data_IF_545491671004
#
_entry.id   IF_545491671004
#
_cell.length_a   1.000
_cell.length_b   1.000
_cell.length_c   1.000
_cell.angle_alpha   90.00
_cell.angle_beta   90.00
_cell.angle_gamma   90.00
#
_symmetry.space_group_name_H-M   'P 1'
#
loop_
_entity.id
_entity.type
_entity.pdbx_description
1 polymer ?
#
# COMPACT_ATOMS: atom_id res chain seq x y z
N UNK A 1 2.79 -12.28 14.46
CA UNK A 1 1.68 -11.68 13.49
C UNK A 1 2.62 -10.63 12.72
N UNK A 2 3.59 -10.79 12.05
CA UNK A 2 4.26 -10.07 11.01
C UNK A 2 4.28 -9.87 9.45
N UNK A 3 3.32 -10.46 8.87
CA UNK A 3 2.88 -10.74 7.51
C UNK A 3 1.95 -9.91 6.95
N UNK A 4 0.56 -9.43 7.56
CA UNK A 4 -0.41 -9.30 7.40
C UNK A 4 -0.33 -8.17 6.70
N UNK A 5 0.56 -6.92 6.56
CA UNK A 5 0.36 -5.86 5.98
C UNK A 5 0.55 -5.33 4.54
N UNK A 6 1.25 -6.07 3.74
CA UNK A 6 1.64 -6.21 2.35
C UNK A 6 0.75 -7.04 1.78
N UNK A 7 0.08 -8.09 2.59
CA UNK A 7 -0.77 -9.22 2.07
C UNK A 7 -2.50 -8.84 2.07
N UNK A 8 -2.47 -7.84 3.04
CA UNK A 8 -3.62 -6.79 2.70
C UNK A 8 -3.87 -6.10 1.93
N UNK A 9 -2.86 -5.11 1.34
CA UNK A 9 -2.54 -4.35 0.48
C UNK A 9 -2.73 -5.14 -0.82
N UNK A 10 -2.35 -6.26 -1.26
CA UNK A 10 -2.66 -7.30 -2.02
C UNK A 10 -3.93 -7.71 -2.13
N UNK A 11 -4.28 -8.14 -1.70
CA UNK A 11 -5.54 -8.77 -1.48
C UNK A 11 -6.69 -7.96 -1.85
N UNK A 12 -6.49 -6.76 -1.06
CA UNK A 12 -7.29 -5.71 -1.38
C UNK A 12 -7.45 -4.96 -2.59
N UNK A 13 -6.26 -4.53 -3.26
CA UNK A 13 -6.16 -4.21 -4.33
C UNK A 13 -6.60 -5.19 -5.62
N UNK A 14 -6.23 -6.48 -5.54
CA UNK A 14 -6.85 -7.45 -6.52
C UNK A 14 -8.45 -7.50 -6.45
N UNK A 15 -8.74 -7.60 -5.36
CA UNK A 15 -10.09 -7.43 -5.49
C UNK A 15 -10.99 -6.66 -5.73
N UNK A 16 -10.68 -5.44 -5.72
CA UNK A 16 -10.76 -3.62 -5.60
C UNK A 16 -10.64 -3.49 -7.40
N UNK A 17 -9.62 -3.86 -8.00
CA UNK A 17 -9.00 -4.01 -9.34
C UNK A 17 -9.67 -5.02 -9.92
N UNK A 18 -10.16 -5.83 -10.12
CA UNK A 18 -10.81 -7.27 -10.39
C UNK A 18 -12.61 -6.24 -11.04
N UNK A 19 -12.57 -5.46 -10.33
CA UNK A 19 -14.13 -4.66 -11.17
C UNK A 19 -13.70 -3.86 -12.41
N UNK A 20 -13.98 -3.65 -13.93
CA UNK A 20 -13.56 -2.95 -14.50
C UNK A 20 -13.77 -1.65 -14.69
N UNK A 21 -14.74 -1.17 -13.77
CA UNK A 21 -15.36 0.04 -13.74
C UNK A 21 -14.60 0.80 -12.73
N UNK A 22 -13.36 0.24 -11.90
CA UNK A 22 -12.43 0.76 -10.73
C UNK A 22 -11.39 1.55 -12.11
N UNK A 23 -11.14 2.77 -12.16
CA UNK A 23 -10.47 3.49 -13.20
C UNK A 23 -9.20 4.10 -12.59
N UNK A 24 -8.98 4.04 -11.24
CA UNK A 24 -7.66 4.57 -10.43
C UNK A 24 -8.01 4.02 -8.91
N UNK A 25 -6.61 4.01 -8.68
CA UNK A 25 -6.11 3.30 -7.17
C UNK A 25 -4.90 4.91 -6.73
N UNK A 26 -5.31 5.56 -5.73
CA UNK A 26 -5.07 6.43 -5.14
C UNK A 26 -3.92 6.29 -3.85
N UNK A 27 -3.17 6.56 -3.10
CA UNK A 27 -2.77 6.47 -1.77
C UNK A 27 -2.90 8.10 -0.59
N UNK A 28 -3.20 8.25 -0.08
CA UNK A 28 -3.74 9.39 0.48
C UNK A 28 -2.06 9.53 1.41
N UNK A 29 -1.07 10.41 0.09
CA UNK A 29 0.30 10.76 0.34
C UNK A 29 1.18 9.82 -0.23
N UNK A 30 1.94 10.43 -0.87
CA UNK A 30 3.46 9.52 -1.28
C UNK A 30 4.07 8.73 -0.25
N UNK A 31 4.67 9.29 0.95
CA UNK A 31 5.64 8.39 1.60
C UNK A 31 5.37 8.51 3.21
N UNK A 32 6.03 7.91 4.29
CA UNK A 32 5.97 7.91 5.59
C UNK A 32 5.80 9.24 6.34
N UNK A 33 6.83 9.69 5.59
CA UNK A 33 7.81 11.00 6.06
C UNK A 33 6.72 12.29 6.16
N UNK A 34 5.75 12.61 5.55
CA UNK A 34 4.63 13.65 5.76
C UNK A 34 3.52 13.00 5.83
N UNK A 35 2.86 11.38 6.31
CA UNK A 35 1.73 11.13 6.42
C UNK A 35 1.21 11.96 7.73
N UNK A 36 -0.13 12.31 7.18
CA UNK A 36 -1.23 12.86 8.74
C UNK A 36 -1.47 12.03 9.56
N UNK A 37 -0.94 10.69 9.46
CA UNK A 37 -1.80 9.68 10.36
C UNK A 37 -0.03 9.45 11.60
N UNK A 38 0.84 10.33 11.40
CA UNK A 38 1.47 10.39 12.52
C UNK A 38 1.09 11.33 13.32
N UNK A 39 0.06 12.13 12.92
CA UNK A 39 -0.73 13.49 14.04
C UNK A 39 -1.69 12.61 14.54
N UNK A 40 -2.55 12.16 13.46
CA UNK A 40 -3.73 11.80 14.07
C UNK A 40 -4.03 10.29 14.69
N UNK A 41 -3.21 9.32 14.31
CA UNK A 41 -3.47 7.91 15.21
C UNK A 41 -1.69 7.34 15.19
N UNK A 42 -1.03 8.53 16.24
CA UNK A 42 0.37 7.85 16.39
C UNK A 42 0.34 5.93 16.96
N UNK A 43 1.15 5.67 17.00
CA UNK A 43 1.63 4.20 17.40
C UNK A 43 1.99 4.18 18.91
N UNK A 44 1.37 3.47 19.73
CA UNK A 44 0.92 4.05 20.99
C UNK A 44 2.80 3.43 21.39
N UNK A 45 3.76 2.73 20.73
CA UNK A 45 5.16 2.27 21.05
C UNK A 45 5.70 3.65 20.30
N UNK A 46 5.55 4.72 20.44
CA UNK A 46 5.99 6.32 20.22
C UNK A 46 6.87 6.33 18.46
N UNK A 47 7.17 4.30 17.77
CA UNK A 47 7.22 4.48 16.66
C UNK A 47 6.49 5.45 15.27
N UNK A 48 7.31 5.77 14.27
CA UNK A 48 6.90 5.81 13.25
C UNK A 48 5.64 5.08 12.37
N UNK A 49 4.97 5.48 12.31
CA UNK A 49 4.08 4.60 11.53
C UNK A 49 4.09 4.41 9.90
N UNK A 50 3.96 3.42 9.59
CA UNK A 50 4.40 2.95 8.37
C UNK A 50 3.16 2.76 7.58
N UNK A 51 2.05 3.54 6.78
CA UNK A 51 0.92 3.11 6.00
C UNK A 51 1.24 3.62 4.57
N UNK A 52 2.25 3.95 4.42
CA UNK A 52 2.30 3.81 2.90
C UNK A 52 3.43 3.80 2.29
N UNK A 53 3.45 3.25 0.90
CA UNK A 53 4.13 2.60 -0.08
C UNK A 53 5.77 2.62 0.27
N UNK A 54 5.73 4.11 0.14
CA UNK A 54 7.15 4.83 0.27
C UNK A 54 7.92 5.00 1.69
N UNK A 55 9.16 4.33 2.26
CA UNK A 55 9.49 4.95 3.54
C UNK A 55 10.23 6.30 3.89
N UNK A 56 10.54 6.81 4.66
CA UNK A 56 10.95 8.58 5.24
C UNK A 56 11.94 8.43 4.04
N UNK A 57 12.45 7.81 3.73
CA UNK A 57 13.54 8.07 2.70
C UNK A 57 13.71 7.89 0.86
N UNK A 58 12.19 7.68 0.84
CA UNK A 58 11.42 7.43 -0.45
C UNK A 58 11.59 6.10 -0.99
N UNK A 59 12.37 5.03 -0.21
CA UNK A 59 12.93 3.80 -0.56
C UNK A 59 11.13 2.79 -0.77
N UNK A 60 11.30 2.03 -1.69
CA UNK A 60 10.26 0.92 -1.76
C UNK A 60 10.08 0.09 -0.72
N UNK A 61 8.77 -0.18 0.05
CA UNK A 61 8.39 -1.28 1.02
C UNK A 61 8.02 -2.42 0.05
N UNK A 62 7.19 -3.42 1.55
CA UNK A 62 6.32 -4.41 1.25
C UNK A 62 5.91 -4.12 0.64
N UNK A 63 4.47 -2.76 1.02
CA UNK A 63 3.07 -2.30 0.83
C UNK A 63 3.63 -1.48 -1.37
N UNK A 64 4.41 -1.23 -1.80
CA UNK A 64 4.85 -0.95 -2.95
C UNK A 64 4.69 -2.26 -3.61
N UNK A 65 5.63 -3.05 -3.48
CA UNK A 65 5.69 -4.42 -4.15
C UNK A 65 4.09 -4.91 -4.25
N UNK A 66 3.21 -5.36 -3.41
CA UNK A 66 2.01 -6.13 -3.08
C UNK A 66 1.21 -5.08 -4.23
N UNK A 67 1.24 -4.02 -4.02
CA UNK A 67 0.56 -3.02 -5.46
C UNK A 67 1.50 -3.32 -6.41
N UNK A 68 2.73 -3.22 -7.11
CA UNK A 68 3.22 -3.97 -8.36
C UNK A 68 2.06 -4.99 -8.69
N UNK A 69 2.41 -6.06 -7.66
CA UNK A 69 2.12 -7.35 -8.01
C UNK A 69 0.37 -7.50 -7.89
N UNK A 70 -0.49 -6.49 -7.12
CA UNK A 70 -1.85 -6.80 -7.89
C UNK A 70 -2.02 -6.15 -9.07
N UNK A 71 -1.37 -5.31 -9.71
CA UNK A 71 -1.82 -4.58 -10.89
C UNK A 71 -0.79 -5.84 -12.04
N UNK A 72 0.32 -6.46 -11.64
CA UNK A 72 0.30 -7.43 -12.59
C UNK A 72 -0.50 -8.68 -12.82
N UNK A 73 -1.04 -9.17 -11.73
CA UNK A 73 -2.24 -10.43 -11.91
C UNK A 73 -3.09 -10.02 -12.15
N UNK A 74 -3.75 -8.15 -12.52
CA UNK A 74 -4.95 -8.05 -13.68
C UNK A 74 -4.87 -7.55 -14.51
N UNK A 75 -3.60 -6.98 -15.06
CA UNK A 75 -3.27 -6.48 -16.50
C UNK A 75 -2.32 -7.37 -16.92
N UNK A 76 -1.27 -7.88 -16.56
CA UNK A 76 -0.68 -8.72 -17.41
C UNK A 76 -0.73 -10.32 -16.86
N UNK A 77 -2.23 -10.87 -17.05
CA UNK A 77 -2.14 -11.69 -17.64
C UNK A 77 -2.02 -12.21 -18.93
N UNK A 78 -0.62 -12.28 -19.45
CA UNK A 78 -0.38 -12.73 -20.62
C UNK A 78 -1.34 -13.92 -21.31
N UNK A 79 -2.02 -14.29 -21.97
CA UNK A 79 -2.56 -15.06 -22.83
C UNK A 79 -1.05 -16.19 -23.34
#
# INVERSE_FOLDING_TARGET
>A
MRAEFAEVYEAYLTAALAEPSVIAFLTWGLSDRYTWLSRFQPRSDGGSVRPLPLDEQLQRKRAWRAIATAFDKIFNVID
#
